data_IF_685865775900
#
_entry.id   IF_685865775900
#
_cell.length_a   1.000
_cell.length_b   1.000
_cell.length_c   1.000
_cell.angle_alpha   90.00
_cell.angle_beta   90.00
_cell.angle_gamma   90.00
#
_symmetry.space_group_name_H-M   'P 1'
#
loop_
_entity.id
_entity.type
_entity.pdbx_description
1 polymer ?
#
# COMPACT_ATOMS: atom_id res chain seq x y z
N UNK A 1 -7.03 -12.01 14.21
CA UNK A 1 -6.22 -11.32 14.37
C UNK A 1 -5.22 -10.35 13.37
N UNK A 2 -5.03 -9.21 13.66
CA UNK A 2 -4.65 -7.95 12.34
C UNK A 2 -3.11 -8.30 12.75
N UNK A 3 -2.56 -8.12 11.42
CA UNK A 3 -1.74 -7.73 11.27
C UNK A 3 -0.78 -6.45 11.28
N UNK A 4 -0.02 -5.78 11.74
CA UNK A 4 0.43 -4.36 11.40
C UNK A 4 1.98 -3.92 10.99
N UNK A 5 1.77 -3.14 10.20
CA UNK A 5 2.99 -2.80 9.12
C UNK A 5 3.08 -0.97 9.30
N UNK A 6 4.47 -0.85 9.48
CA UNK A 6 4.73 0.92 8.96
C UNK A 6 6.02 0.66 7.62
N UNK A 7 5.87 2.15 6.99
CA UNK A 7 7.05 2.16 6.57
C UNK A 7 6.87 3.89 6.01
N UNK A 8 8.18 4.07 5.29
CA UNK A 8 8.15 5.38 4.49
C UNK A 8 7.91 5.05 3.05
N UNK A 9 7.51 5.89 1.97
CA UNK A 9 8.09 5.26 0.44
C UNK A 9 7.49 6.97 0.20
N UNK A 10 8.22 7.37 -0.55
CA UNK A 10 7.46 8.56 -2.24
C UNK A 10 6.39 7.71 -2.72
N UNK A 11 5.76 9.06 -2.81
CA UNK A 11 4.71 9.05 -3.68
C UNK A 11 4.78 9.10 -5.06
N UNK A 12 4.38 8.53 -6.42
CA UNK A 12 5.04 8.30 -6.96
C UNK A 12 3.31 8.44 -8.24
N UNK A 13 3.46 8.62 -9.30
CA UNK A 13 2.30 8.79 -10.75
C UNK A 13 2.53 7.77 -11.46
N UNK A 14 1.64 7.06 -11.83
CA UNK A 14 1.54 5.69 -13.03
C UNK A 14 1.65 6.61 -14.20
N UNK A 15 2.55 6.44 -14.95
CA UNK A 15 2.78 7.50 -16.17
C UNK A 15 1.59 7.28 -17.34
N UNK A 16 0.97 5.80 -17.38
CA UNK A 16 -0.11 5.77 -18.38
C UNK A 16 -1.05 5.99 -17.96
N UNK A 17 -1.55 6.10 -16.74
CA UNK A 17 -3.25 6.01 -16.75
C UNK A 17 -3.44 7.35 -15.59
N UNK A 18 -3.90 8.87 -15.74
CA UNK A 18 -3.08 9.80 -15.52
C UNK A 18 -4.76 9.96 -13.50
N UNK A 19 -5.03 8.78 -13.23
CA UNK A 19 -5.42 9.02 -12.05
C UNK A 19 -5.09 8.00 -11.23
N UNK A 20 -4.24 7.82 -11.10
CA UNK A 20 -3.33 6.48 -10.50
C UNK A 20 -1.90 6.84 -10.20
N UNK A 21 -2.07 6.83 -8.37
CA UNK A 21 -0.80 7.64 -8.24
C UNK A 21 -0.45 6.17 -7.08
N UNK A 22 1.08 6.01 -6.82
CA UNK A 22 1.06 5.18 -5.62
C UNK A 22 2.48 4.86 -5.19
N UNK A 23 2.48 4.19 -3.92
CA UNK A 23 3.43 4.33 -2.89
C UNK A 23 4.08 2.53 -2.82
N UNK A 24 5.31 2.64 -3.45
CA UNK A 24 5.81 1.45 -3.58
C UNK A 24 6.38 0.81 -2.42
N UNK A 25 5.83 0.00 -1.45
CA UNK A 25 6.64 -0.80 -0.40
C UNK A 25 8.08 -1.13 -0.38
N UNK A 26 8.95 -0.54 0.76
CA UNK A 26 10.36 -0.79 0.84
C UNK A 26 10.40 -2.99 0.25
N UNK A 27 11.47 -3.04 -0.33
CA UNK A 27 11.23 -4.60 -0.66
C UNK A 27 11.42 -5.59 0.14
N UNK A 28 12.19 -5.42 1.51
CA UNK A 28 12.39 -6.35 2.22
C UNK A 28 11.23 -6.43 3.62
N UNK A 29 9.80 -5.05 3.36
CA UNK A 29 8.79 -5.16 3.92
C UNK A 29 7.56 -5.80 3.05
N UNK A 30 8.04 -6.18 1.83
CA UNK A 30 7.04 -6.65 1.01
C UNK A 30 7.21 -8.39 1.35
N UNK A 31 8.55 -8.54 1.29
CA UNK A 31 8.42 -10.01 1.52
C UNK A 31 8.08 -10.58 2.76
N UNK A 32 8.33 -9.77 3.84
CA UNK A 32 7.83 -10.09 5.28
C UNK A 32 6.34 -10.50 4.78
N UNK A 33 5.16 -9.60 4.17
CA UNK A 33 4.08 -9.55 4.05
C UNK A 33 3.71 -10.40 3.38
N UNK A 34 4.80 -10.74 2.37
CA UNK A 34 4.22 -12.22 1.73
C UNK A 34 4.14 -13.39 2.41
N UNK A 35 5.10 -13.07 2.99
CA UNK A 35 5.11 -14.10 4.12
C UNK A 35 4.33 -14.73 5.06
N UNK A 36 3.49 -13.15 5.71
CA UNK A 36 2.81 -13.01 6.61
C UNK A 36 1.47 -13.61 6.16
N UNK A 37 0.77 -13.11 5.09
CA UNK A 37 -0.14 -13.53 4.62
C UNK A 37 -0.47 -14.67 3.74
N UNK A 38 0.33 -15.24 3.32
CA UNK A 38 0.66 -16.66 2.33
C UNK A 38 -0.31 -17.77 2.76
N UNK A 39 -1.09 -17.89 4.20
CA UNK A 39 -1.69 -18.38 4.29
C UNK A 39 -3.41 -18.41 3.84
N UNK A 40 -3.49 -17.00 3.64
CA UNK A 40 -4.64 -16.45 3.63
C UNK A 40 -5.08 -15.52 2.42
N UNK A 41 -3.80 -15.56 1.67
CA UNK A 41 -3.68 -14.26 0.51
C UNK A 41 -4.61 -15.35 -0.60
N UNK A 42 -5.48 -14.72 -1.59
CA UNK A 42 -6.55 -15.01 -2.11
C UNK A 42 -5.86 -14.32 -3.92
N UNK A 43 -6.75 -15.00 -5.16
CA UNK A 43 -6.24 -14.66 -6.26
C UNK A 43 -5.61 -14.22 -6.87
N UNK A 44 -4.70 -13.03 -6.82
CA UNK A 44 -4.04 -12.82 -7.73
C UNK A 44 -2.57 -12.38 -6.76
N UNK A 45 -2.77 -12.71 -5.39
CA UNK A 45 -1.59 -12.09 -4.35
C UNK A 45 -1.92 -11.13 -3.86
N UNK A 46 -3.45 -10.23 -4.67
CA UNK A 46 -3.28 -9.19 -3.74
C UNK A 46 -3.65 -9.60 -2.29
N UNK A 47 -3.25 -7.87 -1.17
CA UNK A 47 -3.60 -8.51 0.19
C UNK A 47 -4.09 -6.87 0.50
N UNK A 48 -5.76 -7.20 0.86
CA UNK A 48 -6.79 -6.35 1.48
C UNK A 48 -5.60 -5.88 2.81
N UNK A 49 -5.85 -4.01 2.72
CA UNK A 49 -5.52 -3.70 4.01
C UNK A 49 -6.62 -2.68 4.10
N UNK A 50 -6.11 -2.02 5.47
CA UNK A 50 -6.73 -0.63 5.71
C UNK A 50 -5.09 0.26 6.23
N UNK A 51 -5.27 0.92 5.10
CA UNK A 51 -4.05 2.47 5.28
C UNK A 51 -4.47 3.53 5.93
N UNK A 52 -2.95 4.09 6.91
CA UNK A 52 -3.30 5.08 7.36
C UNK A 52 -2.07 5.92 7.34
N UNK A 53 -2.68 7.47 6.54
CA UNK A 53 -1.75 8.24 6.22
C UNK A 53 -2.10 9.70 6.87
N UNK A 54 -1.47 10.46 7.78
CA UNK A 54 -1.46 11.42 8.17
C UNK A 54 -2.76 11.55 9.53
N UNK A 55 -3.67 10.61 9.88
CA UNK A 55 -4.52 10.46 10.43
C UNK A 55 -5.48 9.93 9.40
N UNK A 56 -5.75 9.94 7.89
CA UNK A 56 -6.78 9.46 6.80
C UNK A 56 -6.55 7.96 7.17
N UNK A 57 -7.48 6.94 7.07
CA UNK A 57 -7.85 5.35 7.00
C UNK A 57 -8.82 5.79 5.67
N UNK A 58 -8.02 4.01 5.18
CA UNK A 58 -8.88 3.68 3.98
C UNK A 58 -8.89 2.38 3.64
N UNK A 59 -9.61 1.81 3.40
CA UNK A 59 -9.39 0.52 3.11
C UNK A 59 -9.23 0.38 1.15
N UNK A 60 -7.91 -0.63 1.14
CA UNK A 60 -7.44 -0.73 -0.45
C UNK A 60 -6.84 -2.12 -0.49
N UNK A 61 -6.25 -2.47 -1.67
CA UNK A 61 -5.50 -3.80 -1.75
C UNK A 61 -4.25 -2.78 -1.90
N UNK A 62 -3.03 -3.81 -1.73
CA UNK A 62 -1.95 -4.22 -2.22
C UNK A 62 -1.55 -5.00 -3.33
N UNK A 63 -1.29 -4.65 -4.04
CA UNK A 63 -1.15 -5.35 -5.89
C UNK A 63 0.30 -5.81 -6.00
N UNK A 64 0.62 -7.46 -6.44
CA UNK A 64 1.95 -7.17 -6.38
C UNK A 64 2.42 -6.77 -7.79
N UNK A 65 3.90 -6.31 -7.38
CA UNK A 65 4.42 -5.65 -8.74
C UNK A 65 5.45 -5.86 -8.91
N UNK A 66 5.60 -6.68 -10.47
CA UNK A 66 7.18 -7.69 -10.93
C UNK A 66 8.31 -6.39 -11.09
N UNK A 67 7.65 -5.26 -11.36
CA UNK A 67 9.10 -4.45 -11.71
C UNK A 67 9.89 -4.28 -10.79
N UNK A 68 9.31 -3.83 -9.08
CA UNK A 68 9.93 -3.33 -8.00
C UNK A 68 10.18 -4.89 -6.98
N UNK A 69 9.67 -6.00 -7.52
CA UNK A 69 9.38 -7.17 -6.60
C UNK A 69 9.00 -7.04 -5.19
N UNK A 70 7.75 -6.02 -5.17
CA UNK A 70 7.19 -5.16 -3.98
C UNK A 70 6.02 -5.31 -4.47
N UNK A 71 5.02 -4.95 -3.28
CA UNK A 71 3.70 -4.07 -3.80
C UNK A 71 3.30 -2.95 -3.98
N UNK A 72 2.76 -2.22 -4.67
CA UNK A 72 1.99 -1.17 -4.33
C UNK A 72 0.64 -0.73 -3.81
N UNK A 73 1.17 0.10 -3.15
CA UNK A 73 -0.34 0.83 -2.85
C UNK A 73 -1.00 1.90 -3.09
N UNK A 74 -2.34 2.23 -3.40
CA UNK A 74 -2.63 3.22 -4.55
C UNK A 74 -2.94 3.84 -3.51
N UNK A 75 -3.33 5.14 -3.99
CA UNK A 75 -3.62 6.46 -3.20
C UNK A 75 -4.56 7.21 -3.68
N UNK A 76 -5.85 7.11 -3.42
CA UNK A 76 -6.80 7.27 -4.16
C UNK A 76 -7.06 9.28 -4.30
N UNK A 77 -7.27 9.86 -4.91
CA UNK A 77 -7.63 11.34 -4.38
C UNK A 77 -8.07 11.69 -3.07
N UNK A 78 -9.16 11.20 -2.72
CA UNK A 78 -9.79 11.71 -1.88
C UNK A 78 -8.26 12.08 -0.47
N UNK A 79 -8.08 10.67 -0.12
CA UNK A 79 -6.59 10.59 0.55
C UNK A 79 -5.56 11.63 0.29
N UNK A 80 -5.45 11.78 -1.04
CA UNK A 80 -3.89 12.97 -0.91
C UNK A 80 -4.44 14.24 -1.02
N UNK A 81 -5.83 14.52 -1.21
CA UNK A 81 -6.05 15.99 -0.83
C UNK A 81 -6.73 16.01 0.54
N UNK A 82 -6.67 14.96 1.27
CA UNK A 82 -6.86 15.17 2.74
C UNK A 82 -5.96 15.35 3.60
N UNK A 83 -4.62 14.40 3.52
CA UNK A 83 -3.41 14.45 3.71
C UNK A 83 -2.09 15.33 3.25
N UNK A 84 -2.88 16.04 2.28
CA UNK A 84 -1.87 17.09 1.89
C UNK A 84 -0.64 16.38 1.16
N UNK A 85 -0.59 15.49 0.26
CA UNK A 85 0.56 15.20 -0.23
C UNK A 85 0.52 14.42 -1.70
N UNK A 86 1.67 14.76 -2.49
CA UNK A 86 1.59 14.85 -3.89
C UNK A 86 2.89 14.06 -4.40
N UNK A 87 2.95 14.44 -5.41
CA UNK A 87 3.92 13.56 -6.30
C UNK A 87 5.42 14.09 -5.50
N UNK A 88 6.64 13.40 -5.45
CA UNK A 88 7.75 13.19 -4.42
C UNK A 88 8.05 13.48 -3.37
N UNK A 89 6.21 13.25 -2.69
CA UNK A 89 6.34 13.54 -1.26
C UNK A 89 7.14 12.35 -0.82
N UNK A 90 8.12 12.41 0.45
CA UNK A 90 7.59 11.05 1.54
C UNK A 90 6.80 10.72 2.27
N UNK A 91 6.08 9.82 2.33
CA UNK A 91 4.76 9.68 2.93
C UNK A 91 5.30 8.51 4.14
N UNK A 92 5.10 8.65 5.32
CA UNK A 92 4.75 7.99 6.40
C UNK A 92 3.29 7.35 6.29
N UNK A 93 3.24 5.57 6.41
CA UNK A 93 2.00 4.91 5.85
C UNK A 93 2.29 4.19 7.21
N UNK A 94 1.09 3.39 7.53
CA UNK A 94 0.76 2.57 8.66
C UNK A 94 -0.30 1.66 7.71
N UNK A 95 -0.14 0.10 8.10
CA UNK A 95 -1.39 -0.93 7.28
C UNK A 95 -1.39 -1.83 8.43
N UNK A 96 -2.30 -2.28 8.09
CA UNK A 96 -3.31 -3.32 8.44
C UNK A 96 -3.82 -4.60 7.82
N UNK A 97 -3.41 -5.46 7.82
CA UNK A 97 -3.91 -6.60 7.34
C UNK A 97 -4.73 -7.44 8.10
N UNK A 98 -5.96 -7.89 7.85
CA UNK A 98 -6.23 -8.99 8.65
C UNK A 98 -6.62 -10.26 8.21
N UNK A 99 -6.73 -11.47 8.85
CA UNK A 99 -6.21 -12.52 8.48
C UNK A 99 -7.64 -13.04 8.02
N UNK A 100 -9.07 -12.50 9.14
CA UNK A 100 -10.33 -13.06 8.62
C UNK A 100 -10.90 -11.92 7.57
N UNK A 101 -11.12 -12.73 6.57
CA UNK A 101 -11.42 -11.53 5.46
C UNK A 101 -13.01 -12.09 4.76
#
# INVERSE_FOLDING_TARGET
MALKYSFKARLWHYPEEAGWYFLTLPEDLAAEIREDTAPFRRGFGSVKVTATVSGQSWSTSLFPDSKSSSYLLPVKKAIRVAAGIGVGDQVHVRLGVSEAD
#
